data_IF_581167807859
#
_entry.id   IF_581167807859
#
_cell.length_a   1.000
_cell.length_b   1.000
_cell.length_c   1.000
_cell.angle_alpha   90.00
_cell.angle_beta   90.00
_cell.angle_gamma   90.00
#
_symmetry.space_group_name_H-M   'P 1'
#
loop_
_entity.id
_entity.type
_entity.pdbx_description
1 polymer ?
#
# COMPACT_ATOMS: atom_id res chain seq x y z
N UNK A 1 -15.66 -5.93 -24.51
CA UNK A 1 -17.00 -6.08 -24.40
C UNK A 1 -17.20 -5.30 -23.11
N UNK A 2 -18.00 -3.99 -22.97
CA UNK A 2 -18.06 -3.12 -21.25
C UNK A 2 -19.37 -3.67 -20.93
N UNK A 3 -18.99 -4.15 -19.64
CA UNK A 3 -19.59 -5.03 -18.86
C UNK A 3 -21.36 -4.19 -18.46
N UNK A 4 -22.03 -3.22 -19.14
CA UNK A 4 -23.13 -2.33 -18.94
C UNK A 4 -24.56 -3.22 -18.12
N UNK A 5 -24.36 -4.10 -17.37
CA UNK A 5 -25.78 -5.04 -16.82
C UNK A 5 -24.75 -5.21 -15.60
N UNK A 6 -24.14 -4.71 -14.84
CA UNK A 6 -23.86 -4.83 -13.49
C UNK A 6 -24.50 -3.64 -12.64
N UNK A 7 -24.83 -4.02 -11.66
CA UNK A 7 -26.34 -3.18 -10.30
C UNK A 7 -25.14 -2.55 -9.94
N UNK A 8 -25.45 -1.18 -9.49
CA UNK A 8 -24.70 0.30 -9.47
C UNK A 8 -24.24 -0.40 -8.05
N UNK A 9 -22.47 -0.09 -8.12
CA UNK A 9 -21.56 -0.73 -7.18
C UNK A 9 -21.89 -0.77 -5.16
N UNK A 10 -22.86 0.44 -4.96
CA UNK A 10 -23.41 0.97 -3.65
C UNK A 10 -24.49 0.09 -3.62
N UNK A 11 -25.42 -0.03 -4.51
CA UNK A 11 -26.83 -0.93 -4.60
C UNK A 11 -25.85 -2.55 -4.17
N UNK A 12 -25.48 -3.09 -5.23
CA UNK A 12 -24.75 -4.59 -4.66
C UNK A 12 -24.29 -4.75 -3.79
N UNK A 13 -22.92 -3.95 -3.04
CA UNK A 13 -22.69 -4.07 -1.45
C UNK A 13 -24.10 -4.06 -0.68
N UNK A 14 -24.68 -2.83 -0.64
CA UNK A 14 -25.89 -2.96 0.27
C UNK A 14 -26.79 -3.88 0.24
N UNK A 15 -27.06 -4.47 -1.14
CA UNK A 15 -27.71 -6.27 -1.27
C UNK A 15 -27.01 -6.90 -0.39
N UNK A 16 -25.99 -6.97 -1.02
CA UNK A 16 -25.62 -7.94 -0.23
C UNK A 16 -24.78 -8.18 1.61
N UNK A 17 -24.66 -6.38 2.25
CA UNK A 17 -25.19 -7.11 3.51
C UNK A 17 -25.86 -7.29 4.23
N UNK A 18 -27.34 -6.61 3.72
CA UNK A 18 -28.91 -7.00 4.03
C UNK A 18 -28.82 -8.41 3.98
N UNK A 19 -28.32 -9.32 2.79
CA UNK A 19 -28.94 -10.91 2.82
C UNK A 19 -27.52 -11.59 3.97
N UNK A 20 -26.37 -11.05 3.49
CA UNK A 20 -25.66 -11.94 4.89
C UNK A 20 -25.26 -11.54 5.94
N UNK A 21 -25.46 -10.32 6.16
CA UNK A 21 -25.11 -9.63 7.49
C UNK A 21 -25.71 -8.86 8.05
N UNK A 22 -27.19 -9.04 8.06
CA UNK A 22 -28.38 -8.29 8.10
C UNK A 22 -27.93 -7.97 9.80
N UNK A 23 -27.61 -8.77 10.73
CA UNK A 23 -27.34 -7.96 12.36
C UNK A 23 -26.26 -7.48 12.53
N UNK A 24 -24.90 -7.21 11.78
CA UNK A 24 -24.05 -6.66 11.63
C UNK A 24 -24.03 -4.84 12.59
N UNK A 25 -22.96 -4.79 13.42
CA UNK A 25 -23.42 -3.19 13.48
C UNK A 25 -22.81 -2.26 13.28
N UNK A 26 -22.14 -2.77 11.95
CA UNK A 26 -21.55 -1.06 10.60
C UNK A 26 -21.26 -2.56 9.36
N UNK A 27 -21.15 -1.66 8.82
CA UNK A 27 -20.48 -1.74 7.18
C UNK A 27 -20.13 -0.57 6.37
N UNK A 28 -19.12 -1.02 5.68
CA UNK A 28 -18.66 0.02 4.76
C UNK A 28 -18.52 -0.45 3.59
N UNK A 29 -18.99 0.36 2.19
CA UNK A 29 -17.83 0.07 1.29
C UNK A 29 -16.76 0.83 1.15
N UNK A 30 -15.73 0.04 0.43
CA UNK A 30 -14.57 0.62 0.24
C UNK A 30 -13.92 0.42 -0.68
N UNK A 31 -12.39 0.79 -1.40
CA UNK A 31 -11.31 0.08 -2.15
C UNK A 31 -11.96 1.34 -3.13
N UNK A 32 -11.20 0.68 -4.87
CA UNK A 32 -11.29 1.00 -5.90
C UNK A 32 -12.65 2.05 -6.21
N UNK A 33 -13.71 1.38 -6.28
CA UNK A 33 -14.94 1.70 -6.68
C UNK A 33 -15.26 3.32 -5.75
N UNK A 34 -14.90 3.13 -4.76
CA UNK A 34 -15.49 4.47 -3.99
C UNK A 34 -14.61 5.56 -3.76
N UNK A 35 -13.15 5.40 -4.53
CA UNK A 35 -12.64 6.36 -4.64
C UNK A 35 -12.71 7.00 -6.73
N UNK A 36 -13.63 6.21 -7.02
CA UNK A 36 -13.29 6.73 -8.61
C UNK A 36 -12.83 6.17 -9.81
N UNK A 37 -11.99 4.75 -8.90
CA UNK A 37 -11.07 4.75 -9.74
C UNK A 37 -10.91 2.81 -10.42
N UNK A 38 -12.70 2.59 -9.79
CA UNK A 38 -12.77 1.22 -10.88
C UNK A 38 -12.23 0.89 -11.69
N UNK A 39 -11.73 -0.18 -12.26
CA UNK A 39 -11.91 -0.65 -13.75
C UNK A 39 -12.99 -1.74 -13.86
N UNK A 40 -13.19 -2.37 -14.95
CA UNK A 40 -14.11 -3.51 -15.05
C UNK A 40 -13.73 -4.73 -14.39
N UNK A 41 -12.48 -5.04 -14.35
CA UNK A 41 -11.83 -6.16 -13.08
C UNK A 41 -11.91 -5.55 -12.11
N UNK A 42 -12.56 -4.43 -11.03
CA UNK A 42 -12.39 -4.44 -9.88
C UNK A 42 -13.22 -5.01 -8.96
N UNK A 43 -13.42 -5.43 -8.06
CA UNK A 43 -14.01 -6.01 -6.93
C UNK A 43 -14.73 -5.02 -5.98
N UNK A 44 -15.50 -5.46 -5.02
CA UNK A 44 -16.43 -4.61 -3.81
C UNK A 44 -15.14 -4.97 -2.66
N UNK A 45 -14.68 -4.16 -2.40
CA UNK A 45 -13.76 -4.21 -0.92
C UNK A 45 -15.24 -3.81 -0.29
N UNK A 46 -15.78 -5.12 0.82
CA UNK A 46 -16.81 -4.26 1.97
C UNK A 46 -15.97 -4.46 3.49
N UNK A 47 -16.06 -3.94 4.20
CA UNK A 47 -15.57 -3.83 5.68
C UNK A 47 -16.81 -3.90 6.70
N UNK A 48 -17.24 -5.20 7.38
CA UNK A 48 -18.23 -5.38 8.26
C UNK A 48 -17.80 -5.52 9.69
N UNK A 49 -18.43 -4.99 10.35
CA UNK A 49 -18.48 -5.05 11.96
C UNK A 49 -19.16 -5.74 12.54
N UNK A 50 -19.39 -6.94 13.11
CA UNK A 50 -20.32 -7.92 13.87
C UNK A 50 -19.82 -8.60 14.72
N UNK A 51 -20.77 -8.61 16.12
CA UNK A 51 -20.29 -8.63 17.36
C UNK A 51 -20.60 -10.24 17.83
N UNK A 52 -21.34 -11.18 16.46
CA UNK A 52 -21.49 -12.52 16.58
C UNK A 52 -20.37 -13.26 16.39
N UNK A 53 -19.31 -12.60 15.26
CA UNK A 53 -18.00 -13.44 15.08
C UNK A 53 -17.14 -13.39 16.10
N UNK A 54 -16.12 -14.56 16.20
CA UNK A 54 -14.87 -14.80 17.34
C UNK A 54 -13.68 -14.75 16.88
N UNK A 55 -13.45 -14.70 15.24
CA UNK A 55 -12.14 -14.34 14.95
C UNK A 55 -13.15 -13.51 13.86
N UNK A 56 -11.86 -12.27 13.49
CA UNK A 56 -11.48 -11.99 11.55
C UNK A 56 -10.92 -12.65 10.89
N UNK A 57 -11.67 -12.75 9.46
CA UNK A 57 -11.44 -13.35 8.67
C UNK A 57 -11.78 -12.66 7.57
N UNK A 58 -11.24 -12.31 6.29
CA UNK A 58 -11.34 -12.10 5.26
C UNK A 58 -11.72 -13.82 4.00
N UNK A 59 -12.91 -12.86 3.15
CA UNK A 59 -13.36 -13.51 2.16
C UNK A 59 -13.89 -13.22 1.03
N UNK A 60 -13.63 -14.12 -0.36
CA UNK A 60 -13.97 -13.46 -1.45
C UNK A 60 -14.91 -14.57 -2.25
N UNK A 61 -15.87 -13.66 -2.18
CA UNK A 61 -17.41 -14.24 -3.33
C UNK A 61 -17.74 -13.23 -4.57
N UNK A 62 -18.50 -14.59 -5.15
CA UNK A 62 -19.14 -13.69 -6.22
C UNK A 62 -20.60 -14.02 -5.86
N UNK A 63 -21.00 -11.80 -6.16
CA UNK A 63 -22.43 -11.98 -5.87
C UNK A 63 -22.94 -11.21 -6.32
N UNK A 64 -24.61 -11.04 -7.06
CA UNK A 64 -24.85 -9.80 -7.63
C UNK A 64 -24.05 -9.40 -8.80
N UNK A 65 -22.89 -10.55 -9.57
CA UNK A 65 -22.38 -10.37 -10.71
C UNK A 65 -21.31 -9.37 -10.36
N UNK A 66 -20.36 -9.14 -9.25
CA UNK A 66 -19.66 -8.41 -8.54
C UNK A 66 -18.57 -10.02 -7.85
N UNK A 67 -17.62 -9.80 -8.15
CA UNK A 67 -16.17 -10.08 -7.19
C UNK A 67 -16.34 -9.36 -5.86
N UNK A 68 -16.53 -9.65 -4.91
CA UNK A 68 -16.74 -9.59 -3.43
C UNK A 68 -16.00 -9.61 -2.81
N UNK A 69 -14.79 -8.86 -2.08
CA UNK A 69 -14.06 -8.83 -0.88
C UNK A 69 -14.57 -8.54 0.13
N UNK A 70 -15.01 -9.47 1.11
CA UNK A 70 -15.10 -8.78 2.64
C UNK A 70 -14.54 -9.10 3.72
N UNK A 71 -14.26 -8.33 4.55
CA UNK A 71 -13.42 -8.41 5.68
C UNK A 71 -14.41 -8.18 6.88
N UNK A 72 -14.85 -9.24 8.02
CA UNK A 72 -15.35 -9.02 8.65
C UNK A 72 -14.19 -9.08 10.22
N UNK A 73 -14.80 -8.19 10.90
CA UNK A 73 -14.06 -7.79 12.08
C UNK A 73 -15.26 -8.02 13.36
N UNK A 74 -14.97 -7.97 14.48
CA UNK A 74 -15.81 -7.57 15.57
C UNK A 74 -15.34 -6.29 16.11
N UNK A 75 -15.32 -5.29 17.00
CA UNK A 75 -14.48 -4.30 17.63
C UNK A 75 -13.81 -4.29 18.33
N UNK A 76 -12.80 -5.31 18.40
CA UNK A 76 -11.85 -5.69 18.93
C UNK A 76 -10.92 -6.22 18.14
N UNK A 77 -11.37 -7.12 16.98
CA UNK A 77 -10.41 -8.28 16.44
C UNK A 77 -9.86 -7.40 15.24
N UNK A 78 -10.35 -6.13 14.93
CA UNK A 78 -9.53 -5.14 13.92
C UNK A 78 -8.49 -4.30 14.39
N UNK A 79 -8.33 -4.29 15.45
CA UNK A 79 -7.53 -3.55 16.04
C UNK A 79 -5.57 -4.29 16.04
N UNK A 80 -5.48 -5.44 15.76
CA UNK A 80 -4.39 -6.11 15.45
C UNK A 80 -3.79 -5.84 14.20
N UNK A 81 -4.78 -5.77 13.19
CA UNK A 81 -4.55 -5.65 12.03
C UNK A 81 -4.57 -3.94 11.73
N UNK A 82 -5.07 -3.04 12.56
CA UNK A 82 -4.15 -1.76 12.67
C UNK A 82 -2.86 -1.65 12.70
N UNK A 83 -2.59 -2.22 13.97
CA UNK A 83 -0.99 -2.20 14.74
C UNK A 83 -0.41 -2.75 13.64
N UNK A 84 -1.05 -3.92 13.08
CA UNK A 84 0.21 -4.78 11.85
C UNK A 84 0.16 -3.65 10.67
N UNK A 85 -0.72 -3.14 10.07
CA UNK A 85 -0.40 -1.59 8.86
C UNK A 85 0.29 -0.75 9.61
N UNK A 86 -0.02 -0.25 10.43
CA UNK A 86 1.19 0.50 11.25
C UNK A 86 2.42 0.21 11.22
N UNK A 87 2.69 -1.02 11.95
CA UNK A 87 4.13 -1.50 12.00
C UNK A 87 4.91 -1.61 10.92
N UNK A 88 4.13 -1.98 9.52
CA UNK A 88 4.54 -2.23 8.73
C UNK A 88 4.78 -1.36 7.71
N UNK A 89 4.46 0.13 8.08
CA UNK A 89 3.99 1.40 7.32
C UNK A 89 3.05 1.17 6.12
N UNK A 90 2.16 0.33 6.10
CA UNK A 90 1.04 0.03 4.98
C UNK A 90 -0.03 -0.01 5.48
N UNK A 91 -0.94 1.06 5.39
CA UNK A 91 -2.20 1.47 5.96
C UNK A 91 -3.24 0.92 5.48
N UNK A 92 -3.48 -0.54 5.15
CA UNK A 92 -4.59 -0.78 4.39
C UNK A 92 -5.89 -0.90 5.11
N UNK A 93 -5.71 -1.48 6.17
CA UNK A 93 -7.36 -1.45 6.59
C UNK A 93 -8.13 -0.17 7.18
N UNK A 94 -6.96 1.08 7.88
CA UNK A 94 -7.47 1.95 8.67
C UNK A 94 -7.74 3.34 7.22
N UNK A 95 -6.96 2.78 6.02
CA UNK A 95 -7.37 3.52 4.61
C UNK A 95 -8.44 3.21 4.46
N UNK A 96 -8.98 1.78 3.92
CA UNK A 96 -10.17 1.10 3.56
C UNK A 96 -11.87 1.64 4.80
N UNK A 97 -11.45 2.23 5.58
CA UNK A 97 -12.35 2.00 7.08
C UNK A 97 -12.24 3.87 6.49
N UNK A 98 -11.01 4.71 6.78
CA UNK A 98 -11.07 6.24 6.49
C UNK A 98 -12.13 6.76 5.23
N UNK A 99 -11.38 6.05 3.64
CA UNK A 99 -12.50 6.25 2.52
C UNK A 99 -13.52 5.86 2.51
N UNK A 100 -14.06 4.41 3.19
CA UNK A 100 -15.31 4.10 3.40
C UNK A 100 -16.44 4.84 3.26
N UNK A 101 -17.18 4.38 2.21
CA UNK A 101 -18.88 5.33 2.57
C UNK A 101 -19.55 4.00 3.08
N UNK A 102 -20.05 4.45 4.12
CA UNK A 102 -21.38 3.71 5.36
C UNK A 102 -22.33 3.16 4.41
N UNK A 103 -22.67 2.19 4.69
CA UNK A 103 -23.72 1.49 4.03
C UNK A 103 -24.60 0.85 5.51
N UNK A 104 -23.80 0.72 6.56
CA UNK A 104 -24.84 0.26 7.51
C UNK A 104 -24.34 0.82 8.37
N UNK A 105 -24.70 1.52 9.85
CA UNK A 105 -23.98 1.88 11.34
C UNK A 105 -24.83 2.09 12.56
N UNK A 106 -24.88 1.28 12.96
CA UNK A 106 -25.77 1.75 14.65
C UNK A 106 -24.51 2.76 15.70
N UNK A 107 -24.01 2.88 15.28
CA UNK A 107 -23.20 3.78 16.17
C UNK A 107 -21.98 3.39 16.51
N UNK A 108 -20.92 2.47 15.65
CA UNK A 108 -19.98 1.75 15.78
C UNK A 108 -18.73 2.82 15.16
N UNK A 109 -19.33 3.18 13.42
CA UNK A 109 -18.37 3.33 12.36
C UNK A 109 -17.47 4.71 12.47
N UNK A 110 -18.16 5.90 12.88
CA UNK A 110 -17.42 7.05 13.42
C UNK A 110 -16.38 7.09 13.86
N UNK A 111 -16.69 6.53 15.52
CA UNK A 111 -15.26 6.22 16.33
C UNK A 111 -14.15 5.61 15.59
N UNK A 112 -14.58 4.47 14.71
CA UNK A 112 -13.82 3.30 14.19
C UNK A 112 -12.70 4.30 12.96
N UNK A 113 -13.60 5.19 12.19
CA UNK A 113 -13.18 6.43 11.14
C UNK A 113 -11.98 7.19 11.69
N UNK A 114 -12.49 7.93 12.82
CA UNK A 114 -11.78 8.72 13.71
C UNK A 114 -10.47 8.11 14.05
N UNK A 115 -10.53 6.98 14.48
CA UNK A 115 -9.24 6.01 15.01
C UNK A 115 -8.26 6.35 13.77
N UNK A 116 -8.95 5.83 12.33
CA UNK A 116 -8.32 5.44 11.61
C UNK A 116 -7.48 6.64 10.59
N UNK A 117 -8.68 7.44 10.72
CA UNK A 117 -8.01 9.25 10.37
C UNK A 117 -6.84 9.59 11.29
N UNK A 118 -6.88 9.28 12.21
CA UNK A 118 -5.68 9.42 13.46
C UNK A 118 -4.45 9.04 12.95
N UNK A 119 -4.33 7.82 13.02
CA UNK A 119 -3.65 6.93 12.01
C UNK A 119 -3.26 7.14 11.01
N UNK A 120 -3.66 7.38 9.99
CA UNK A 120 -3.10 7.91 8.40
C UNK A 120 -2.59 9.66 8.73
N UNK A 121 -3.27 10.44 9.70
CA UNK A 121 -2.52 11.69 9.52
C UNK A 121 -1.11 11.81 10.44
N UNK A 122 -1.00 10.98 11.31
CA UNK A 122 0.07 10.58 12.24
C UNK A 122 1.48 10.34 11.26
N UNK A 123 1.01 9.36 10.31
CA UNK A 123 2.06 8.68 9.86
C UNK A 123 2.91 7.78 10.49
N UNK A 124 3.86 6.78 9.67
CA UNK A 124 4.57 5.43 10.19
C UNK A 124 5.42 6.15 11.68
N UNK A 125 6.11 4.69 11.93
CA UNK A 125 6.88 5.36 13.38
C UNK A 125 8.45 5.54 12.43
N UNK A 126 9.28 6.86 12.92
CA UNK A 126 10.09 7.36 11.87
C UNK A 126 10.82 5.90 12.62
N UNK A 127 11.94 6.28 11.62
CA UNK A 127 13.20 5.24 11.44
C UNK A 127 14.25 6.32 12.38
N UNK A 128 14.66 4.75 13.17
CA UNK A 128 15.89 5.62 13.89
C UNK A 128 17.30 5.17 12.29
N UNK A 129 18.45 5.60 13.02
CA UNK A 129 19.23 6.46 12.78
C UNK A 129 20.17 4.82 12.12
N UNK A 130 20.54 3.73 12.96
CA UNK A 130 20.62 1.98 12.49
C UNK A 130 19.74 1.78 11.08
N UNK A 131 18.80 2.05 11.17
CA UNK A 131 17.53 1.04 10.34
C UNK A 131 18.01 2.28 8.65
N UNK A 132 18.51 3.23 9.12
CA UNK A 132 18.52 4.24 7.90
C UNK A 132 19.72 4.18 7.05
N UNK A 133 20.94 3.60 8.30
CA UNK A 133 22.01 3.51 7.49
C UNK A 133 21.64 1.87 7.06
N UNK A 134 21.55 1.20 7.54
CA UNK A 134 21.01 -0.52 7.01
C UNK A 134 20.38 -0.33 5.27
N UNK A 135 19.51 0.72 5.37
CA UNK A 135 19.00 0.64 4.28
C UNK A 135 19.41 1.34 3.28
N UNK A 136 20.26 2.28 3.46
CA UNK A 136 21.57 2.92 2.76
C UNK A 136 22.47 1.58 2.27
N UNK A 137 22.96 1.00 3.37
CA UNK A 137 23.76 0.00 2.60
C UNK A 137 22.84 -0.86 1.61
N UNK A 138 21.92 -1.57 1.83
CA UNK A 138 21.50 -2.57 0.48
C UNK A 138 21.19 -1.86 -0.49
N UNK A 139 20.24 -0.81 -0.31
CA UNK A 139 20.33 0.37 -1.65
C UNK A 139 21.72 0.56 -2.16
N UNK A 140 22.73 0.41 -1.78
CA UNK A 140 24.31 0.64 -2.47
C UNK A 140 24.45 -0.76 -2.80
N UNK A 141 23.98 -1.60 -2.48
CA UNK A 141 24.44 -3.52 -2.40
C UNK A 141 23.87 -3.21 -3.89
N UNK A 142 22.69 -3.31 -3.77
CA UNK A 142 21.73 -3.29 -4.93
C UNK A 142 22.08 -2.59 -6.40
N UNK A 143 22.64 -1.27 -6.01
CA UNK A 143 22.67 -0.41 -7.20
C UNK A 143 24.42 -1.06 -7.90
N UNK A 144 24.94 -1.61 -6.91
CA UNK A 144 26.65 -1.61 -7.29
C UNK A 144 26.25 -3.33 -8.18
N UNK A 145 25.20 -3.91 -7.87
CA UNK A 145 24.85 -4.98 -8.82
C UNK A 145 24.12 -4.85 -10.22
N UNK A 146 23.33 -3.59 -9.87
CA UNK A 146 22.53 -2.61 -11.06
C UNK A 146 23.94 -2.58 -12.25
N UNK A 147 24.29 -2.06 -11.43
CA UNK A 147 25.66 -1.48 -12.40
C UNK A 147 26.39 -2.10 -13.25
N UNK A 148 27.10 -3.09 -12.53
CA UNK A 148 27.80 -4.28 -12.86
C UNK A 148 27.31 -5.44 -13.61
N UNK A 149 26.13 -5.54 -13.14
CA UNK A 149 25.33 -6.55 -14.58
C UNK A 149 25.45 -6.70 -15.88
N UNK A 150 25.46 -7.59 -16.50
CA UNK A 150 25.74 -7.69 -18.50
C UNK A 150 24.66 -8.60 -18.08
N UNK A 151 23.75 -9.08 -17.74
CA UNK A 151 22.88 -10.21 -17.63
C UNK A 151 21.57 -9.35 -17.56
N UNK A 152 20.85 -9.26 -18.93
CA UNK A 152 19.33 -8.74 -18.68
C UNK A 152 18.39 -9.11 -17.67
N UNK A 153 18.34 -10.72 -17.87
CA UNK A 153 17.22 -11.20 -17.28
C UNK A 153 17.64 -10.80 -15.42
N UNK A 154 19.11 -10.90 -15.27
CA UNK A 154 19.38 -10.45 -13.73
C UNK A 154 19.26 -8.77 -13.74
N UNK A 155 19.16 -7.61 -14.73
CA UNK A 155 19.00 -6.76 -14.22
C UNK A 155 17.61 -5.93 -14.49
N UNK A 156 16.73 -6.69 -14.61
CA UNK A 156 15.46 -6.87 -14.33
C UNK A 156 15.19 -6.77 -13.23
N UNK A 157 15.24 -8.11 -12.92
CA UNK A 157 15.54 -8.42 -11.18
C UNK A 157 16.21 -7.42 -10.01
N UNK A 158 17.17 -7.20 -10.78
CA UNK A 158 17.49 -5.96 -9.64
C UNK A 158 16.65 -4.86 -9.98
N UNK A 159 16.22 -4.38 -10.81
CA UNK A 159 15.78 -3.17 -11.34
C UNK A 159 14.30 -3.09 -10.11
N UNK A 160 13.91 -4.51 -10.12
CA UNK A 160 12.35 -4.76 -9.17
C UNK A 160 12.83 -4.36 -7.59
N UNK A 161 13.63 -4.86 -7.10
CA UNK A 161 14.54 -4.60 -5.97
C UNK A 161 14.73 -3.31 -5.87
N UNK A 162 15.10 -2.41 -6.75
CA UNK A 162 15.32 -1.29 -6.28
C UNK A 162 14.43 -0.27 -6.37
N UNK A 163 13.70 -1.09 -7.44
CA UNK A 163 12.31 0.21 -7.09
C UNK A 163 11.55 0.29 -5.95
N UNK A 164 11.64 -0.96 -5.71
CA UNK A 164 10.81 -1.00 -3.96
C UNK A 164 11.45 -1.00 -2.60
N UNK A 165 13.71 -0.77 -2.80
CA UNK A 165 14.25 0.08 -1.79
C UNK A 165 13.92 1.34 -1.90
N UNK A 166 13.71 1.91 -3.35
CA UNK A 166 14.00 3.84 -3.46
C UNK A 166 12.62 3.90 -3.08
N UNK A 167 11.52 3.35 -2.97
CA UNK A 167 10.04 4.40 -2.62
C UNK A 167 9.85 3.93 -0.95
N UNK A 168 10.65 2.65 -0.87
CA UNK A 168 10.65 2.78 1.16
C UNK A 168 11.52 3.65 1.81
N UNK A 169 12.67 3.88 1.10
CA UNK A 169 13.70 4.61 1.18
C UNK A 169 12.86 6.23 1.62
N UNK A 170 12.66 6.49 0.51
CA UNK A 170 12.27 8.19 0.18
C UNK A 170 10.85 8.18 1.29
N UNK A 171 10.21 7.25 1.06
CA UNK A 171 8.72 7.59 1.80
C UNK A 171 9.07 7.48 3.61
N UNK A 172 9.96 6.41 3.83
CA UNK A 172 10.14 6.06 5.09
C UNK A 172 10.61 7.10 6.10
N UNK A 173 11.90 7.59 5.21
CA UNK A 173 12.84 8.84 5.33
C UNK A 173 12.28 9.89 5.95
N UNK A 174 11.19 10.16 5.28
CA UNK A 174 10.21 11.35 5.22
C UNK A 174 8.91 11.14 6.29
N UNK A 175 9.09 10.21 6.77
CA UNK A 175 7.83 10.10 7.92
C UNK A 175 6.21 10.02 6.86
N UNK A 176 6.75 9.29 5.95
CA UNK A 176 5.06 8.90 4.62
C UNK A 176 5.08 7.38 5.15
N UNK A 177 3.74 6.85 4.88
CA UNK A 177 3.39 6.08 4.47
C UNK A 177 3.88 4.86 3.18
N UNK A 178 3.99 3.67 3.15
CA UNK A 178 4.59 2.86 1.47
C UNK A 178 3.47 2.57 0.92
N UNK A 179 3.92 2.04 -0.12
CA UNK A 179 3.11 1.55 -0.83
C UNK A 179 2.96 -0.26 -1.30
N UNK A 180 2.36 -0.72 -1.64
CA UNK A 180 2.75 -2.06 -2.44
C UNK A 180 1.77 -2.03 -4.10
N UNK A 181 2.43 -2.60 -4.94
CA UNK A 181 2.39 -2.88 -6.67
C UNK A 181 1.45 -1.26 -6.72
N UNK A 182 0.13 -1.26 -7.59
CA UNK A 182 -0.27 0.24 -7.56
C UNK A 182 -0.02 1.78 -6.64
N UNK A 183 -0.05 0.65 -5.37
CA UNK A 183 0.28 1.69 -4.00
C UNK A 183 1.34 2.70 -4.23
N UNK A 184 2.65 1.92 -4.96
CA UNK A 184 3.50 2.76 -4.84
C UNK A 184 3.79 3.78 -5.09
N UNK A 185 3.17 3.72 -6.07
CA UNK A 185 3.06 5.52 -7.40
C UNK A 185 1.98 6.23 -6.47
N UNK A 186 0.80 5.73 -5.87
CA UNK A 186 -0.11 6.60 -5.37
C UNK A 186 0.24 7.07 -4.22
N UNK A 187 1.29 6.35 -3.19
CA UNK A 187 1.95 7.04 -1.69
C UNK A 187 3.33 8.11 -2.82
N UNK A 188 3.86 7.77 -3.13
CA UNK A 188 4.62 8.49 -4.25
C UNK A 188 4.23 9.74 -4.69
N UNK A 189 2.52 9.68 -5.10
CA UNK A 189 2.08 11.13 -5.82
C UNK A 189 1.70 12.08 -4.66
N UNK A 190 1.19 11.30 -3.39
CA UNK A 190 0.96 12.04 -2.52
C UNK A 190 2.28 12.66 -1.69
N UNK A 191 3.02 12.02 -1.58
CA UNK A 191 4.26 12.81 -1.30
C UNK A 191 5.22 13.95 -1.95
N UNK A 192 5.42 13.58 -3.19
CA UNK A 192 6.17 14.76 -4.21
C UNK A 192 5.76 13.99 -5.91
N UNK A 193 4.73 14.59 -6.41
CA UNK A 193 4.56 14.17 -7.80
C UNK A 193 5.68 14.20 -8.76
N UNK A 194 6.62 15.16 -8.14
CA UNK A 194 7.48 15.78 -9.21
C UNK A 194 8.46 14.93 -8.93
N UNK A 195 9.17 14.27 -7.16
CA UNK A 195 9.61 12.75 -7.57
C UNK A 195 9.06 11.52 -8.57
N UNK A 196 7.83 11.53 -8.61
CA UNK A 196 7.16 10.14 -8.98
C UNK A 196 7.49 10.30 -10.31
N UNK A 197 7.37 11.48 -11.05
CA UNK A 197 7.57 11.62 -12.40
C UNK A 197 9.15 11.33 -12.95
N UNK A 198 10.28 11.84 -11.47
CA UNK A 198 11.36 11.36 -12.30
C UNK A 198 11.52 9.71 -11.85
N UNK A 199 11.18 9.06 -10.56
CA UNK A 199 11.07 7.59 -10.46
C UNK A 199 10.70 7.14 -11.65
N UNK A 200 9.33 7.02 -12.41
CA UNK A 200 8.68 6.38 -13.46
C UNK A 200 9.78 6.68 -14.37
N UNK A 201 10.15 8.02 -15.02
CA UNK A 201 10.93 7.93 -15.67
C UNK A 201 12.17 6.94 -15.94
N UNK A 202 12.91 7.03 -14.70
CA UNK A 202 14.52 6.77 -14.92
C UNK A 202 14.14 4.80 -15.08
N UNK A 203 13.07 4.58 -14.58
CA UNK A 203 12.61 2.78 -14.38
C UNK A 203 12.17 2.36 -15.89
N UNK A 204 11.53 3.82 -16.53
CA UNK A 204 10.70 3.54 -18.24
C UNK A 204 11.69 3.66 -19.24
N UNK A 205 12.82 4.22 -18.80
CA UNK A 205 13.88 4.65 -19.93
C UNK A 205 14.75 3.06 -19.43
N UNK A 206 14.63 2.75 -18.28
CA UNK A 206 15.89 1.16 -18.54
C UNK A 206 14.79 0.15 -18.83
N UNK A 207 13.78 0.13 -18.83
CA UNK A 207 12.81 -0.86 -19.58
C UNK A 207 13.02 -0.92 -20.71
N UNK A 208 12.76 0.18 -21.70
CA UNK A 208 12.52 0.73 -22.98
C UNK A 208 13.83 0.43 -23.62
N UNK A 209 14.85 0.66 -22.95
CA UNK A 209 16.49 1.34 -23.75
C UNK A 209 17.59 0.23 -23.07
N UNK A 210 17.30 -0.54 -21.94
CA UNK A 210 18.61 -0.89 -21.32
C UNK A 210 19.55 0.00 -20.75
N UNK A 211 18.85 1.60 -20.68
CA UNK A 211 19.76 2.51 -20.09
C UNK A 211 19.73 2.71 -18.56
N UNK A 212 21.08 2.51 -18.24
CA UNK A 212 20.47 2.44 -16.56
C UNK A 212 20.76 3.66 -15.79
N UNK A 213 21.57 4.70 -16.42
CA UNK A 213 21.37 6.18 -16.49
C UNK A 213 20.70 7.15 -15.63
N UNK A 214 19.58 6.85 -15.80
CA UNK A 214 18.79 7.67 -14.87
C UNK A 214 18.39 6.77 -13.77
N UNK A 215 18.44 5.71 -13.35
CA UNK A 215 18.35 4.60 -12.16
C UNK A 215 19.50 5.31 -11.12
N UNK A 216 20.89 4.95 -11.90
CA UNK A 216 21.57 4.72 -11.16
C UNK A 216 21.72 6.57 -10.27
N UNK A 217 21.91 7.39 -11.33
CA UNK A 217 21.49 9.17 -10.90
C UNK A 217 20.14 9.55 -9.96
N UNK A 218 19.32 8.41 -10.09
CA UNK A 218 18.05 8.92 -9.04
C UNK A 218 18.54 8.10 -7.27
N UNK A 219 19.33 7.18 -7.70
CA UNK A 219 19.42 6.43 -6.26
C UNK A 219 21.07 7.40 -5.26
N UNK A 220 21.49 7.88 -6.58
CA UNK A 220 22.93 8.78 -5.91
C UNK A 220 22.30 9.96 -4.97
N UNK A 221 20.73 10.93 -6.31
CA UNK A 221 20.81 11.72 -5.50
C UNK A 221 20.06 11.09 -4.26
N UNK A 222 19.12 10.23 -4.22
CA UNK A 222 18.36 9.95 -3.07
C UNK A 222 19.66 9.87 -1.60
N UNK A 223 20.95 9.08 -1.87
CA UNK A 223 21.78 8.96 -0.98
C UNK A 223 22.76 10.04 -0.60
N UNK A 224 22.85 11.07 -1.64
CA UNK A 224 23.40 12.40 -1.15
C UNK A 224 23.30 13.20 0.12
N UNK A 225 22.33 13.26 0.38
CA UNK A 225 21.75 13.77 1.81
C UNK A 225 22.16 12.40 3.13
N UNK A 226 22.67 11.62 2.95
CA UNK A 226 22.88 10.90 4.02
C UNK A 226 24.37 10.82 3.88
N UNK A 227 24.63 10.86 3.12
CA UNK A 227 26.49 10.55 3.21
C UNK A 227 26.78 9.67 2.17
N UNK A 228 26.01 9.43 0.57
CA UNK A 228 26.05 8.83 -0.17
C UNK A 228 26.09 7.27 -0.10
N UNK A 229 26.81 6.61 -1.09
CA UNK A 229 26.40 5.38 -0.65
C UNK A 229 27.42 5.03 0.23
N UNK A 230 27.15 3.44 0.61
CA UNK A 230 27.60 2.86 1.97
C UNK A 230 28.20 1.48 1.68
N UNK A 231 29.26 1.15 1.77
CA UNK A 231 29.99 -0.37 1.95
C UNK A 231 30.76 -0.45 3.12
N UNK A 232 31.99 0.39 3.16
CA UNK A 232 32.91 0.33 3.97
C UNK A 232 32.53 0.54 5.38
N UNK A 233 33.09 -0.73 6.22
CA UNK A 233 32.91 -0.43 7.40
C UNK A 233 31.24 -0.30 7.77
N UNK A 234 30.49 -1.20 7.28
CA UNK A 234 28.97 -1.50 7.69
C UNK A 234 29.37 -3.08 8.31
N UNK A 235 28.16 -3.00 9.47
CA UNK A 235 28.47 -4.19 10.27
C UNK A 235 27.26 -4.51 10.38
N UNK A 236 26.17 -5.73 10.05
CA UNK A 236 25.38 -6.23 10.79
C UNK A 236 25.52 -7.39 11.53
N UNK A 237 25.33 -7.27 12.86
CA UNK A 237 24.79 -8.16 13.87
C UNK A 237 23.50 -9.13 13.15
N UNK A 238 24.25 -10.55 13.70
CA UNK A 238 22.86 -11.46 13.60
C UNK A 238 22.30 -11.45 14.79
N UNK A 239 20.84 -11.19 15.57
CA UNK A 239 20.40 -11.62 16.76
C UNK A 239 19.46 -12.74 16.17
#
# INVERSE_FOLDING_TARGET
>A
MSNQNRIEPFVAAKLFVDKYYLNCQGALLAGSVVRGEATDTSDLDIVIFDAQILNSFRQSIIDFDWPIEVFVHNLSSYKPFFEADYQRARPSLPRMISEGIIIKNLGVIEKIKDEANGILCGGPEEWPLEVIQSKRYFMTDALEDFIGSTNRAEELMIANTLSDLIQEFVLRSNGRWIGSSKWIIRELNLFDADFTRQFTDAFETFYKHGDKSKVIELVEQILSPYGGRLFAGFRLDSN
#
